data_IF_750585866844
#
_entry.id   IF_750585866844
#
_cell.length_a   1.000
_cell.length_b   1.000
_cell.length_c   1.000
_cell.angle_alpha   90.00
_cell.angle_beta   90.00
_cell.angle_gamma   90.00
#
_symmetry.space_group_name_H-M   'P 1'
#
loop_
_entity.id
_entity.type
_entity.pdbx_description
1 polymer ?
#
# COMPACT_ATOMS: atom_id res chain seq x y z
N UNK A 1 22.47 10.67 -12.07
CA UNK A 1 21.10 10.37 -13.06
C UNK A 1 20.22 10.14 -11.99
N UNK A 2 19.26 10.87 -12.48
CA UNK A 2 17.69 10.96 -12.06
C UNK A 2 17.11 10.56 -13.37
N UNK A 3 16.39 9.00 -13.13
CA UNK A 3 15.48 8.77 -14.19
C UNK A 3 13.75 8.96 -14.20
N UNK A 4 13.55 10.20 -14.53
CA UNK A 4 12.26 10.90 -14.52
C UNK A 4 11.82 9.63 -15.52
N UNK A 5 11.30 9.06 -15.12
CA UNK A 5 10.56 8.49 -16.12
C UNK A 5 8.92 8.25 -15.87
N UNK A 6 8.53 9.35 -16.71
CA UNK A 6 7.20 10.13 -17.63
C UNK A 6 6.18 8.71 -17.37
N UNK A 7 5.27 9.31 -16.19
CA UNK A 7 3.97 8.27 -15.97
C UNK A 7 3.02 8.60 -17.45
N UNK A 8 2.93 7.38 -18.28
CA UNK A 8 2.13 7.95 -19.61
C UNK A 8 0.80 6.67 -18.67
N UNK A 9 -0.21 7.44 -18.79
CA UNK A 9 -1.66 6.85 -18.40
C UNK A 9 -1.71 5.40 -19.13
N UNK A 10 -1.90 4.38 -18.30
CA UNK A 10 -1.89 2.83 -19.08
C UNK A 10 -0.90 1.82 -18.50
N UNK A 11 -0.07 2.94 -17.94
CA UNK A 11 1.25 1.50 -17.74
C UNK A 11 0.81 0.69 -16.59
N UNK A 12 1.07 -0.63 -16.68
CA UNK A 12 0.49 -1.64 -16.19
C UNK A 12 0.80 -1.63 -14.05
N UNK A 13 1.84 -0.76 -14.14
CA UNK A 13 2.90 -0.96 -13.31
C UNK A 13 3.86 -2.01 -13.53
N UNK A 14 5.12 -2.57 -12.83
CA UNK A 14 6.08 -3.64 -13.36
C UNK A 14 5.28 -4.68 -12.76
N UNK A 15 5.34 -5.90 -12.88
CA UNK A 15 5.11 -7.54 -12.47
C UNK A 15 6.17 -7.30 -11.43
N UNK A 16 5.54 -8.24 -10.11
CA UNK A 16 6.29 -8.13 -8.99
C UNK A 16 6.39 -9.95 -9.04
N UNK A 17 7.71 -10.51 -8.34
CA UNK A 17 7.92 -11.73 -8.18
C UNK A 17 6.74 -12.78 -7.58
N UNK A 18 5.76 -11.98 -6.61
CA UNK A 18 4.33 -12.84 -6.05
C UNK A 18 3.32 -12.71 -6.81
N UNK A 19 3.52 -12.58 -8.22
CA UNK A 19 2.37 -12.76 -9.04
C UNK A 19 1.48 -11.60 -9.02
N UNK A 20 1.78 -10.55 -9.85
CA UNK A 20 1.31 -8.89 -9.13
C UNK A 20 1.52 -8.19 -9.75
N UNK A 21 1.05 -6.74 -9.79
CA UNK A 21 1.94 -5.09 -9.99
C UNK A 21 2.57 -5.02 -8.73
N UNK A 22 3.37 -3.90 -9.01
CA UNK A 22 4.10 -2.93 -8.13
C UNK A 22 4.05 -1.85 -8.90
N UNK A 23 3.66 -0.85 -8.24
CA UNK A 23 3.41 0.80 -8.52
C UNK A 23 4.39 1.49 -7.53
N UNK A 24 5.55 2.52 -8.11
CA UNK A 24 6.08 3.31 -7.35
C UNK A 24 5.63 4.92 -7.22
N UNK A 25 6.48 5.38 -6.42
CA UNK A 25 5.92 6.92 -6.33
C UNK A 25 7.29 7.71 -5.63
N UNK A 26 8.32 8.11 -6.39
CA UNK A 26 9.22 8.88 -5.58
C UNK A 26 9.10 10.38 -5.31
N UNK A 27 9.69 11.14 -4.38
CA UNK A 27 10.01 12.41 -4.52
C UNK A 27 11.02 12.85 -3.47
N UNK A 28 11.43 13.85 -3.30
CA UNK A 28 12.28 14.43 -2.10
C UNK A 28 11.97 14.10 -0.96
N UNK A 29 10.45 14.53 -0.64
CA UNK A 29 10.17 14.19 0.26
C UNK A 29 9.81 12.92 1.23
N UNK A 30 9.30 12.19 0.28
CA UNK A 30 8.65 10.68 0.72
C UNK A 30 9.21 9.27 -1.31
N UNK A 31 8.84 8.28 -0.41
CA UNK A 31 8.71 7.29 -1.35
C UNK A 31 7.75 6.39 -0.75
N UNK A 32 7.01 5.81 -2.16
CA UNK A 32 5.52 4.88 -2.02
C UNK A 32 5.94 3.72 -2.82
N UNK A 33 5.60 2.76 -1.87
CA UNK A 33 5.69 1.59 -3.24
C UNK A 33 4.22 0.63 -2.94
N UNK A 34 3.36 0.68 -3.74
CA UNK A 34 2.28 0.14 -3.86
C UNK A 34 2.05 -1.40 -4.53
N UNK A 35 2.00 -2.76 -4.11
CA UNK A 35 2.11 -3.79 -4.43
C UNK A 35 0.53 -3.99 -4.81
N UNK A 36 -0.32 -4.57 -5.90
CA UNK A 36 -1.18 -5.33 -6.34
C UNK A 36 -1.47 -6.66 -6.47
N UNK A 37 -1.87 -7.68 -5.92
CA UNK A 37 -1.80 -9.14 -6.07
C UNK A 37 -2.45 -9.42 -7.13
N UNK A 38 -2.48 -10.35 -8.43
CA UNK A 38 -3.25 -10.33 -9.38
C UNK A 38 -4.51 -10.79 -8.67
N UNK A 39 -5.55 -10.79 -9.41
CA UNK A 39 -6.72 -11.10 -8.88
C UNK A 39 -6.79 -12.71 -9.29
N UNK A 40 -7.31 -13.57 -8.12
CA UNK A 40 -7.29 -15.22 -8.68
C UNK A 40 -8.72 -15.41 -8.70
N UNK A 41 -9.03 -16.07 -10.38
CA UNK A 41 -10.05 -15.95 -10.94
C UNK A 41 -11.53 -16.33 -9.65
N UNK A 42 -11.29 -16.78 -8.95
CA UNK A 42 -12.56 -17.85 -7.93
C UNK A 42 -12.36 -17.11 -6.84
N UNK A 43 -11.58 -16.22 -6.56
CA UNK A 43 -11.36 -15.36 -5.03
C UNK A 43 -13.28 -14.44 -4.79
N UNK A 44 -13.72 -15.28 -4.23
CA UNK A 44 -15.31 -14.93 -3.76
C UNK A 44 -15.24 -13.95 -2.59
N UNK A 45 -13.77 -13.25 -2.40
CA UNK A 45 -13.66 -12.22 -1.29
C UNK A 45 -13.71 -10.71 -2.16
N UNK A 46 -15.10 -10.34 -2.28
CA UNK A 46 -15.74 -9.36 -2.25
C UNK A 46 -15.60 -8.22 -3.46
N UNK A 47 -14.45 -8.87 -4.87
CA UNK A 47 -14.21 -8.22 -5.64
C UNK A 47 -13.17 -7.43 -5.28
N UNK A 48 -12.63 -7.00 -4.80
CA UNK A 48 -11.10 -6.32 -4.55
C UNK A 48 -10.06 -7.52 -4.56
N UNK A 49 -9.25 -6.50 -5.63
CA UNK A 49 -7.99 -6.95 -5.39
C UNK A 49 -6.61 -6.08 -3.96
N UNK A 50 -6.18 -7.80 -3.55
CA UNK A 50 -5.30 -7.71 -2.16
C UNK A 50 -3.87 -6.50 -2.56
N UNK A 51 -4.55 -5.35 -1.58
CA UNK A 51 -2.73 -4.52 -1.80
C UNK A 51 -2.31 -4.39 -1.15
N UNK A 52 -1.01 -3.93 -0.95
CA UNK A 52 -0.17 -3.66 0.35
C UNK A 52 0.87 -1.94 -0.29
N UNK A 53 0.54 -0.89 0.78
CA UNK A 53 1.11 0.20 1.02
C UNK A 53 2.35 0.16 1.54
N UNK A 54 3.24 -0.02 1.13
CA UNK A 54 4.44 1.21 1.82
C UNK A 54 4.46 2.37 1.42
N UNK A 55 4.91 3.34 2.64
CA UNK A 55 5.00 4.70 2.58
C UNK A 55 6.01 4.94 3.42
N UNK A 56 7.17 5.40 3.06
CA UNK A 56 8.31 5.82 3.99
C UNK A 56 8.55 7.48 3.57
N UNK A 57 8.50 8.23 4.35
CA UNK A 57 9.17 9.56 4.93
C UNK A 57 10.78 9.70 4.61
N UNK A 58 11.81 10.60 3.66
CA UNK A 58 12.78 10.55 4.23
C UNK A 58 13.53 11.43 4.66
N UNK A 59 12.52 11.92 5.13
CA UNK A 59 12.65 12.50 6.80
C UNK A 59 13.22 11.59 8.23
N UNK A 60 14.34 11.14 8.72
CA UNK A 60 14.42 10.43 9.29
C UNK A 60 13.47 10.56 10.88
N UNK A 61 12.67 11.36 11.03
CA UNK A 61 12.24 11.83 12.20
C UNK A 61 10.68 11.85 11.88
N UNK A 62 9.90 11.44 10.43
CA UNK A 62 8.52 11.67 10.52
C UNK A 62 7.48 10.39 9.84
N UNK A 63 8.07 9.49 9.79
CA UNK A 63 7.96 8.05 9.43
C UNK A 63 6.52 8.09 9.39
N UNK A 64 6.42 7.56 11.48
CA UNK A 64 5.43 7.11 12.07
C UNK A 64 4.26 8.06 11.86
N UNK A 65 4.81 9.55 11.55
CA UNK A 65 3.61 11.05 11.64
C UNK A 65 2.98 10.47 10.61
N UNK A 66 3.48 10.02 9.11
CA UNK A 66 3.34 10.21 7.95
C UNK A 66 2.68 8.93 8.00
N UNK A 67 2.91 7.64 8.09
CA UNK A 67 1.87 6.58 8.18
C UNK A 67 0.69 6.77 8.54
N UNK A 68 0.52 7.41 9.89
CA UNK A 68 -0.43 7.55 10.69
C UNK A 68 -1.64 8.62 9.82
N UNK A 69 -1.11 9.69 9.52
CA UNK A 69 -1.82 10.75 8.74
C UNK A 69 -2.15 10.06 7.45
N UNK A 70 -1.53 9.10 6.87
CA UNK A 70 -2.19 8.42 5.66
C UNK A 70 -3.23 7.47 6.23
N UNK A 71 -3.05 6.76 6.98
CA UNK A 71 -4.14 5.97 7.36
C UNK A 71 -5.29 6.32 7.74
N UNK A 72 -5.15 7.35 8.47
CA UNK A 72 -6.47 8.69 9.13
C UNK A 72 -7.28 9.11 7.57
N UNK A 73 -6.73 8.95 6.78
CA UNK A 73 -7.24 10.02 5.61
C UNK A 73 -7.72 8.73 4.68
N UNK A 74 -6.98 7.72 4.30
CA UNK A 74 -7.34 6.67 3.81
C UNK A 74 -8.96 6.03 4.26
N UNK A 75 -8.98 5.86 5.57
CA UNK A 75 -9.82 5.30 6.65
C UNK A 75 -11.23 6.35 6.38
N UNK A 76 -11.06 7.78 6.76
CA UNK A 76 -11.77 8.27 6.37
C UNK A 76 -13.05 8.54 5.08
N UNK A 77 -12.02 7.65 3.99
CA UNK A 77 -12.91 7.99 2.88
C UNK A 77 -13.51 6.74 2.52
N UNK A 78 -13.47 5.63 3.62
CA UNK A 78 -14.86 4.84 3.60
C UNK A 78 -14.46 3.87 2.67
N UNK A 79 -13.83 3.79 1.73
CA UNK A 79 -13.84 2.89 0.48
C UNK A 79 -12.99 1.71 0.60
N UNK A 80 -11.95 1.71 1.52
CA UNK A 80 -10.75 0.61 1.77
C UNK A 80 -10.99 -0.37 2.77
N UNK A 81 -10.05 -1.30 2.84
CA UNK A 81 -10.24 -1.77 3.85
C UNK A 81 -8.95 -1.53 4.37
N UNK A 82 -8.50 -1.39 5.71
CA UNK A 82 -6.77 -1.08 5.55
C UNK A 82 -6.59 -2.28 7.05
N UNK A 83 -5.10 -2.54 6.75
CA UNK A 83 -4.74 -2.86 8.08
C UNK A 83 -3.15 -1.58 8.26
N UNK A 84 -2.90 -2.07 9.14
CA UNK A 84 -1.55 -1.31 9.58
C UNK A 84 -0.82 -2.53 10.20
N UNK A 85 0.40 -2.61 9.68
CA UNK A 85 1.48 -3.32 10.20
C UNK A 85 2.85 -2.46 11.09
N UNK A 86 2.93 -4.02 12.04
CA UNK A 86 4.61 -3.08 12.31
C UNK A 86 5.98 -3.55 11.35
N UNK A 87 6.60 -3.15 11.70
CA UNK A 87 7.88 -3.73 10.99
C UNK A 87 8.19 -4.92 11.30
N UNK A 88 7.42 -5.83 12.13
CA UNK A 88 7.81 -7.41 12.48
C UNK A 88 6.86 -8.07 11.66
N UNK A 89 6.00 -7.47 10.69
CA UNK A 89 4.52 -7.97 10.05
C UNK A 89 3.65 -7.81 11.17
N UNK A 90 3.39 -8.18 12.26
CA UNK A 90 2.17 -8.26 13.00
C UNK A 90 1.48 -6.93 12.92
N UNK A 91 -0.44 -7.26 12.69
CA UNK A 91 -1.09 -5.71 12.68
C UNK A 91 -0.90 -5.71 13.65
N UNK A 92 -1.26 -3.81 13.77
CA UNK A 92 -1.18 -2.80 14.74
C UNK A 92 -2.79 -2.34 14.78
N UNK A 93 -3.51 -2.08 13.49
CA UNK A 93 -4.80 -1.51 13.66
C UNK A 93 -5.48 -1.78 12.41
N UNK A 94 -6.87 -1.58 12.47
CA UNK A 94 -7.84 -2.07 10.92
C UNK A 94 -8.73 -0.71 11.45
N UNK A 95 -9.53 -0.61 10.19
CA UNK A 95 -10.67 -0.18 9.63
C UNK A 95 -11.74 -1.10 9.98
N UNK A 96 -11.62 -2.54 9.82
CA UNK A 96 -12.78 -2.90 9.50
C UNK A 96 -12.55 -4.63 11.15
N UNK A 97 -13.67 -5.05 11.35
CA UNK A 97 -13.10 -5.91 12.34
C UNK A 97 -12.37 -7.13 11.44
N UNK A 98 -11.33 -7.56 11.81
CA UNK A 98 -9.53 -8.60 11.61
C UNK A 98 -10.22 -10.38 12.63
N UNK A 99 -10.83 -10.29 13.38
CA UNK A 99 -10.37 -11.44 14.38
C UNK A 99 -9.42 -11.13 15.42
N UNK A 100 -9.48 -12.00 15.71
CA UNK A 100 -8.34 -12.27 17.12
C UNK A 100 -7.64 -13.81 16.93
N UNK A 101 -8.17 -14.49 15.63
CA UNK A 101 -6.62 -15.09 15.51
C UNK A 101 -5.80 -15.15 14.23
N UNK A 102 -4.82 -14.32 14.57
CA UNK A 102 -3.99 -14.08 14.12
C UNK A 102 -2.18 -14.94 14.29
#
# INVERSE_FOLDING_TARGET
MSVSRTYETGDPGVPNEYGGYQYWFDNEDLSVDLYVEEPAPDDGFFGQVPAMLMARSRSETQNWEMAEKLYARLARLGRYRLVAFADSGMPIDANFDIGDDW
#
